data_IF_628160865962
#
_entry.id   IF_628160865962
#
_cell.length_a   1.000
_cell.length_b   1.000
_cell.length_c   1.000
_cell.angle_alpha   90.00
_cell.angle_beta   90.00
_cell.angle_gamma   90.00
#
_symmetry.space_group_name_H-M   'P 1'
#
loop_
_entity.id
_entity.type
_entity.pdbx_description
1 polymer ?
#
# COMPACT_ATOMS: atom_id res chain seq x y z
N UNK A 1 5.61 -9.89 12.65
CA UNK A 1 4.66 -11.18 12.04
C UNK A 1 3.03 -10.58 12.25
N UNK A 2 2.39 -9.40 13.05
CA UNK A 2 1.40 -8.84 12.86
C UNK A 2 1.31 -8.08 11.94
N UNK A 3 2.09 -6.97 11.29
CA UNK A 3 2.60 -6.64 9.61
C UNK A 3 2.05 -7.39 8.83
N UNK A 4 2.73 -8.76 8.71
CA UNK A 4 3.01 -9.38 7.31
C UNK A 4 1.64 -10.11 7.16
N UNK A 5 0.69 -10.07 7.93
CA UNK A 5 -0.58 -10.78 8.57
C UNK A 5 -1.34 -9.46 7.94
N UNK A 6 -1.23 -8.43 8.17
CA UNK A 6 -2.02 -7.49 8.00
C UNK A 6 -1.99 -6.82 6.49
N UNK A 7 -0.94 -7.28 5.89
CA UNK A 7 -0.09 -6.91 4.62
C UNK A 7 -1.54 -8.14 3.96
N UNK A 8 -0.92 -9.38 4.49
CA UNK A 8 -1.74 -10.38 3.44
C UNK A 8 -2.88 -10.58 2.91
N UNK A 9 -3.72 -9.89 4.40
CA UNK A 9 -5.41 -10.16 4.33
C UNK A 9 -5.48 -8.57 3.39
N UNK A 10 -4.60 -7.58 3.36
CA UNK A 10 -5.01 -6.30 2.81
C UNK A 10 -4.83 -6.75 1.26
N UNK A 11 -3.71 -7.35 0.51
CA UNK A 11 -3.56 -7.89 -0.77
C UNK A 11 -4.66 -8.94 -1.40
N UNK A 12 -5.41 -9.46 -0.11
CA UNK A 12 -6.47 -10.63 -0.94
C UNK A 12 -7.81 -9.42 -0.91
N UNK A 13 -7.57 -8.51 -0.19
CA UNK A 13 -9.30 -7.83 -0.23
C UNK A 13 -9.24 -6.72 -1.47
N UNK A 14 -7.65 -6.15 -1.66
CA UNK A 14 -7.77 -5.36 -3.10
C UNK A 14 -7.65 -6.47 -4.32
N UNK A 15 -7.87 -7.34 -3.98
CA UNK A 15 -7.63 -8.81 -5.27
C UNK A 15 -6.21 -9.24 -6.05
N UNK A 16 -5.09 -8.50 -5.58
CA UNK A 16 -4.08 -8.58 -6.21
C UNK A 16 -3.42 -7.94 -5.62
N UNK A 17 -1.72 -7.71 -5.80
CA UNK A 17 -0.42 -7.11 -4.95
C UNK A 17 -0.49 -5.48 -5.46
N UNK A 18 0.17 -4.83 -4.80
CA UNK A 18 0.90 -3.71 -5.00
C UNK A 18 1.71 -3.42 -6.62
N UNK A 19 2.05 -4.71 -6.46
CA UNK A 19 3.52 -4.71 -8.16
C UNK A 19 2.31 -4.72 -9.26
N UNK A 20 1.13 -5.77 -9.45
CA UNK A 20 -0.07 -5.94 -10.52
C UNK A 20 -0.72 -4.84 -10.81
N UNK A 21 -1.55 -4.01 -9.77
CA UNK A 21 -2.11 -2.82 -9.39
C UNK A 21 -1.17 -1.78 -10.31
N UNK A 22 -0.09 -1.86 -9.87
CA UNK A 22 0.49 -0.29 -10.44
C UNK A 22 0.75 -0.31 -11.44
N UNK A 23 1.72 -1.96 -12.14
CA UNK A 23 2.21 -1.91 -13.26
C UNK A 23 1.31 -2.44 -14.44
N UNK A 24 0.32 -3.33 -14.00
CA UNK A 24 -0.59 -3.86 -15.14
C UNK A 24 -1.52 -2.99 -15.06
N UNK A 25 -2.31 -3.04 -13.89
CA UNK A 25 -3.68 -2.04 -14.00
C UNK A 25 -3.62 -0.79 -13.86
N UNK A 26 -2.73 -0.33 -13.37
CA UNK A 26 -2.22 1.76 -14.08
C UNK A 26 -2.13 1.76 -15.22
N UNK A 27 -1.26 0.67 -16.27
CA UNK A 27 -1.42 0.84 -17.74
C UNK A 27 -2.59 0.24 -18.53
N UNK A 28 -3.41 -0.30 -17.74
CA UNK A 28 -4.92 -0.26 -18.43
C UNK A 28 -6.00 0.82 -18.05
N UNK A 29 -5.48 1.90 -17.49
CA UNK A 29 -6.08 3.25 -16.96
C UNK A 29 -7.43 2.33 -16.17
N UNK A 30 -7.43 1.26 -15.70
CA UNK A 30 -8.58 0.99 -14.23
C UNK A 30 -8.77 2.05 -13.32
N UNK A 31 -9.52 2.56 -13.19
CA UNK A 31 -10.18 3.31 -11.99
C UNK A 31 -9.73 2.30 -10.40
N UNK A 32 -10.23 1.40 -10.19
CA UNK A 32 -9.71 0.53 -8.82
C UNK A 32 -8.33 0.58 -8.88
N UNK A 33 -7.58 0.66 -9.88
CA UNK A 33 -5.80 0.33 -9.65
C UNK A 33 -5.49 1.62 -9.28
N UNK A 34 -5.92 2.67 -9.68
CA UNK A 34 -5.79 4.10 -8.99
C UNK A 34 -5.56 4.30 -7.69
N UNK A 35 -7.06 3.71 -7.23
CA UNK A 35 -7.33 4.10 -6.15
C UNK A 35 -6.43 2.77 -5.00
N UNK A 36 -6.06 1.93 -5.54
CA UNK A 36 -5.44 0.93 -4.64
C UNK A 36 -4.03 1.23 -4.77
N UNK A 37 -3.27 1.47 -5.61
CA UNK A 37 -2.13 2.48 -5.94
C UNK A 37 -1.72 3.59 -4.76
N UNK A 38 -3.21 4.85 -5.01
CA UNK A 38 -2.55 5.63 -3.95
C UNK A 38 -2.81 5.19 -2.44
N UNK A 39 -4.50 4.78 -2.00
CA UNK A 39 -4.25 3.92 -0.81
C UNK A 39 -2.95 3.36 -0.22
N UNK A 40 -2.00 2.84 -0.97
CA UNK A 40 -0.86 1.50 -0.74
C UNK A 40 0.63 2.91 -0.46
N UNK A 41 -0.03 3.77 -1.60
CA UNK A 41 0.96 4.55 -1.30
C UNK A 41 1.07 5.88 -0.14
N UNK A 42 -0.30 6.47 0.54
CA UNK A 42 -0.55 6.96 1.71
C UNK A 42 -0.22 6.36 2.70
N UNK A 43 -0.36 5.00 3.04
CA UNK A 43 0.09 3.83 3.50
C UNK A 43 1.85 4.17 4.16
N UNK A 44 2.24 3.84 2.91
CA UNK A 44 4.18 3.58 2.95
C UNK A 44 4.22 5.27 3.18
N UNK A 45 3.68 6.33 3.07
CA UNK A 45 3.96 7.93 3.69
C UNK A 45 3.54 8.16 4.96
N UNK A 46 2.70 7.63 5.24
CA UNK A 46 2.38 7.84 6.88
C UNK A 46 3.71 7.20 7.91
N UNK A 47 3.76 6.16 7.46
CA UNK A 47 4.78 5.25 8.06
C UNK A 47 6.39 5.78 7.94
N UNK A 48 6.36 6.29 7.10
CA UNK A 48 7.66 6.82 7.02
C UNK A 48 8.21 8.50 7.56
N UNK A 49 6.60 9.39 7.17
CA UNK A 49 7.06 10.43 7.60
C UNK A 49 6.22 10.96 9.25
N UNK A 50 5.59 9.71 9.93
CA UNK A 50 5.22 9.87 11.18
C UNK A 50 5.99 8.72 12.21
N UNK A 51 5.53 7.64 11.92
CA UNK A 51 5.78 6.56 12.48
C UNK A 51 7.65 6.35 12.42
N UNK A 52 8.28 6.54 11.92
CA UNK A 52 9.82 6.41 11.30
C UNK A 52 10.56 7.42 12.72
N UNK A 53 10.18 9.18 12.50
CA UNK A 53 10.86 10.14 12.87
C UNK A 53 9.89 9.93 14.62
N UNK A 54 8.99 9.49 14.50
CA UNK A 54 8.41 9.20 16.27
C UNK A 54 9.32 7.82 16.85
N UNK A 55 9.73 7.01 16.22
CA UNK A 55 10.37 5.59 16.62
C UNK A 55 12.16 6.41 17.10
N UNK A 56 12.78 7.00 15.90
CA UNK A 56 14.21 7.34 15.92
C UNK A 56 14.33 8.76 16.50
N UNK A 57 13.56 9.82 16.76
CA UNK A 57 13.56 10.71 17.45
C UNK A 57 12.95 11.35 18.95
N UNK A 58 12.17 10.25 19.21
CA UNK A 58 11.75 9.49 20.98
C UNK A 58 12.61 9.42 21.52
#
# INVERSE_FOLDING_TARGET
>A
VIAGFLVGFGTRYAGGCTSGHAISGLSNLQKPSLVAVIGFFIGGLIMTHFILPLIFIA
#
